data_IF_910060352993
#
_entry.id   IF_910060352993
#
_cell.length_a   1.000
_cell.length_b   1.000
_cell.length_c   1.000
_cell.angle_alpha   90.00
_cell.angle_beta   90.00
_cell.angle_gamma   90.00
#
_symmetry.space_group_name_H-M   'P 1'
#
loop_
_entity.id
_entity.type
_entity.pdbx_description
1 polymer ?
#
# COMPACT_ATOMS: atom_id res chain seq x y z
N UNK A 1 1.02 -13.48 -10.83
CA UNK A 1 -0.22 -12.86 -10.27
C UNK A 1 0.10 -13.06 -8.41
N UNK A 2 -0.42 -12.43 -7.65
CA UNK A 2 -0.84 -12.23 -6.60
C UNK A 2 -1.85 -13.23 -6.01
N UNK A 3 -1.28 -14.50 -5.25
CA UNK A 3 -1.99 -15.45 -4.55
C UNK A 3 -3.41 -14.89 -4.30
N UNK A 4 -4.47 -16.00 -3.60
CA UNK A 4 -5.41 -14.96 -3.51
C UNK A 4 -5.45 -14.72 -2.02
N UNK A 5 -5.05 -15.17 -1.24
CA UNK A 5 -4.30 -15.11 0.28
C UNK A 5 -3.25 -14.11 0.18
N UNK A 6 -2.53 -13.44 -0.74
CA UNK A 6 -1.39 -13.21 -0.77
C UNK A 6 -1.50 -11.76 0.03
N UNK A 7 -0.49 -11.08 0.38
CA UNK A 7 -0.13 -9.73 0.50
C UNK A 7 0.75 -9.37 -0.30
N UNK A 8 0.29 -7.45 -0.79
CA UNK A 8 1.42 -6.74 -1.44
C UNK A 8 2.02 -6.14 -0.54
N UNK A 9 3.02 -5.46 -0.23
CA UNK A 9 3.85 -3.81 0.10
C UNK A 9 3.86 -3.15 -1.10
N UNK A 10 3.56 -1.67 -0.47
CA UNK A 10 3.51 -0.83 -1.29
C UNK A 10 4.00 0.20 -0.61
N UNK A 11 5.89 0.68 -1.04
CA UNK A 11 6.52 1.77 -0.47
C UNK A 11 6.34 3.04 -0.69
N UNK A 12 6.45 4.09 -0.44
CA UNK A 12 6.50 5.13 -0.91
C UNK A 12 7.28 6.50 0.16
N UNK A 13 8.17 7.12 -0.65
CA UNK A 13 8.87 8.50 0.80
C UNK A 13 7.71 8.90 1.06
N UNK A 14 7.77 9.29 2.36
CA UNK A 14 6.69 10.07 2.91
C UNK A 14 7.30 11.16 3.11
N UNK A 15 6.03 12.47 3.01
CA UNK A 15 6.43 13.53 2.92
C UNK A 15 7.11 14.05 3.88
N UNK A 16 7.58 13.89 5.16
CA UNK A 16 8.42 14.29 5.90
C UNK A 16 9.90 13.66 6.10
N UNK A 17 9.88 12.91 4.88
CA UNK A 17 11.58 12.78 4.61
C UNK A 17 12.31 13.64 3.25
N UNK A 18 11.36 14.64 2.83
CA UNK A 18 12.27 15.69 1.97
C UNK A 18 12.40 15.32 0.74
N UNK A 19 12.29 14.01 0.52
CA UNK A 19 12.35 13.22 -0.71
C UNK A 19 11.56 14.13 -1.59
N UNK A 20 11.47 14.35 -2.79
CA UNK A 20 10.70 14.90 -3.86
C UNK A 20 9.71 13.59 -4.71
N UNK A 21 8.57 13.75 -4.48
CA UNK A 21 7.82 12.48 -4.62
C UNK A 21 6.66 13.00 -5.44
N UNK A 22 5.74 12.54 -6.20
CA UNK A 22 4.20 12.64 -6.36
C UNK A 22 3.54 11.85 -5.68
N UNK A 23 4.13 10.15 -5.20
CA UNK A 23 3.80 9.71 -4.55
C UNK A 23 3.25 10.10 -3.17
N UNK A 24 1.37 10.20 -2.99
CA UNK A 24 1.34 9.95 -1.88
C UNK A 24 0.62 8.72 -1.16
N UNK A 25 0.04 8.29 0.37
CA UNK A 25 -0.21 7.69 0.84
C UNK A 25 -2.17 7.45 0.08
N UNK A 26 -2.43 8.81 0.05
CA UNK A 26 -3.86 8.42 -1.16
C UNK A 26 -4.18 8.13 -2.48
N UNK A 27 -2.62 8.62 -3.59
CA UNK A 27 -2.58 7.91 -4.81
C UNK A 27 -2.38 6.62 -4.52
N UNK A 28 -1.61 5.81 -3.65
CA UNK A 28 -1.34 4.39 -3.47
C UNK A 28 -2.65 3.94 -2.92
N UNK A 29 -3.47 4.66 -1.75
CA UNK A 29 -4.78 3.48 -1.34
C UNK A 29 -5.90 3.56 -2.60
N UNK A 30 -6.14 4.80 -3.73
CA UNK A 30 -6.43 5.01 -4.55
C UNK A 30 -6.52 3.77 -6.03
N UNK A 31 -5.17 3.14 -6.02
CA UNK A 31 -5.15 2.87 -6.80
C UNK A 31 -4.75 0.82 -6.45
N UNK A 32 -4.82 0.92 -4.97
CA UNK A 32 -5.49 -0.10 -4.69
C UNK A 32 -6.51 -0.61 -4.60
N UNK A 33 -7.27 0.08 -4.48
CA UNK A 33 -8.77 0.10 -3.92
C UNK A 33 -9.56 0.08 -5.81
N UNK A 34 -9.07 0.44 -6.69
CA UNK A 34 -8.83 0.51 -8.22
C UNK A 34 -8.65 -0.76 -8.89
N UNK A 35 -7.83 -1.71 -7.86
CA UNK A 35 -7.27 -3.17 -7.98
C UNK A 35 -8.36 -4.46 -7.26
N UNK A 36 -9.29 -4.03 -6.73
CA UNK A 36 -9.96 -4.61 -5.42
C UNK A 36 -9.03 -4.99 -4.10
N UNK A 37 -8.33 -4.06 -4.17
CA UNK A 37 -7.25 -4.58 -2.89
C UNK A 37 -8.28 -3.69 -1.63
N UNK A 38 -7.58 -4.06 -0.28
CA UNK A 38 -8.02 -3.45 0.79
C UNK A 38 -6.64 -3.29 1.80
N UNK A 39 -6.52 -1.55 2.19
CA UNK A 39 -5.41 -2.07 3.27
C UNK A 39 -5.52 -2.44 4.36
N UNK A 40 -4.32 -2.44 4.95
CA UNK A 40 -4.81 -3.28 6.06
C UNK A 40 -4.01 -2.79 7.01
N UNK A 41 -2.65 -2.40 6.78
CA UNK A 41 -1.96 -1.94 7.56
C UNK A 41 -0.70 -0.52 7.26
N UNK A 42 -0.20 0.35 7.83
CA UNK A 42 0.12 1.24 7.52
C UNK A 42 1.30 1.07 8.44
N UNK A 43 2.63 1.54 8.27
CA UNK A 43 3.82 1.32 8.49
C UNK A 43 4.92 2.56 8.15
N UNK A 44 5.89 3.18 8.52
CA UNK A 44 6.99 3.56 8.98
C UNK A 44 7.92 2.61 8.39
N UNK A 45 8.84 2.50 7.43
CA UNK A 45 9.52 1.76 6.93
C UNK A 45 10.98 1.70 7.53
N UNK A 46 11.52 2.80 7.79
CA UNK A 46 12.65 3.92 7.87
C UNK A 46 11.76 5.22 7.91
N UNK A 47 13.25 5.61 8.17
CA UNK A 47 13.58 7.38 7.68
C UNK A 47 13.36 8.11 7.00
N UNK A 48 12.85 7.42 5.71
CA UNK A 48 12.62 8.06 4.40
C UNK A 48 11.02 7.27 3.83
N UNK A 49 10.66 6.13 3.70
CA UNK A 49 10.00 5.42 3.37
C UNK A 49 8.45 5.08 4.41
N UNK A 50 7.51 5.21 4.04
CA UNK A 50 6.23 4.55 4.52
C UNK A 50 5.89 3.42 3.93
N UNK A 51 5.22 2.28 4.21
CA UNK A 51 4.42 1.24 3.67
C UNK A 51 3.21 0.84 3.86
N UNK A 52 2.48 0.81 2.98
CA UNK A 52 0.68 0.12 3.20
C UNK A 52 0.60 -1.41 2.27
N UNK A 53 0.40 -2.13 3.44
CA UNK A 53 0.53 -3.41 3.00
C UNK A 53 -1.76 -3.45 2.82
N UNK A 54 -1.48 -4.37 1.41
CA UNK A 54 -2.84 -4.63 1.03
C UNK A 54 -3.37 -6.24 0.88
N UNK A 55 -4.35 -6.21 0.39
CA UNK A 55 -4.67 -8.02 0.59
C UNK A 55 -6.20 -7.94 -0.03
N UNK A 56 -6.84 -9.07 -1.00
CA UNK A 56 -7.84 -9.10 -1.16
C UNK A 56 -8.56 -9.25 0.09
N UNK A 57 -10.01 -8.46 -0.12
CA UNK A 57 -11.32 -8.64 0.92
C UNK A 57 -11.26 -9.98 1.19
N UNK A 58 -11.82 -10.63 2.62
CA UNK A 58 -11.81 -11.90 2.81
C UNK A 58 -12.97 -13.02 1.77
N UNK A 59 -13.79 -12.08 1.45
CA UNK A 59 -15.01 -12.78 0.69
C UNK A 59 -14.77 -13.20 -0.81
N UNK A 60 -13.86 -12.44 -0.90
CA UNK A 60 -12.92 -12.32 -2.62
C UNK A 60 -11.54 -13.48 -2.48
N UNK A 61 -11.37 -13.72 -1.75
CA UNK A 61 -10.20 -15.43 -1.40
C UNK A 61 -10.51 -16.54 -2.04
N UNK A 62 -11.78 -17.05 -2.16
CA UNK A 62 -12.17 -18.43 -2.58
C UNK A 62 -12.44 -18.30 -4.23
#
# INVERSE_FOLDING_TARGET
ALTPAGMLWISWPKQSSGVATDLTEDVVRAIGVAHGLVDVKVAAVDDVWSGLKFVRRLKDRS
#
